data_IF_341278968773
#
_entry.id   IF_341278968773
#
_cell.length_a   1.000
_cell.length_b   1.000
_cell.length_c   1.000
_cell.angle_alpha   90.00
_cell.angle_beta   90.00
_cell.angle_gamma   90.00
#
_symmetry.space_group_name_H-M   'P 1'
#
loop_
_entity.id
_entity.type
_entity.pdbx_description
1 polymer ?
#
# COMPACT_ATOMS: atom_id res chain seq x y z
N UNK A 1 -20.70 -7.61 -9.41
CA UNK A 1 -19.34 -8.58 -9.92
C UNK A 1 -20.53 -9.43 -11.24
N UNK A 2 -19.79 -9.42 -12.61
CA UNK A 2 -20.30 -10.11 -13.25
C UNK A 2 -21.01 -11.43 -12.80
N UNK A 3 -22.53 -12.11 -13.14
CA UNK A 3 -22.79 -13.02 -12.44
C UNK A 3 -23.36 -12.87 -10.96
N UNK A 4 -23.26 -12.44 -10.02
CA UNK A 4 -24.12 -12.10 -9.32
C UNK A 4 -25.53 -11.42 -9.22
N UNK A 5 -26.15 -12.34 -8.46
CA UNK A 5 -27.63 -11.36 -8.13
C UNK A 5 -27.92 -10.23 -7.45
N UNK A 6 -28.26 -9.22 -8.81
CA UNK A 6 -28.62 -8.10 -7.74
C UNK A 6 -29.66 -7.66 -6.83
N UNK A 7 -29.59 -7.71 -5.49
CA UNK A 7 -30.32 -8.14 -4.28
C UNK A 7 -29.58 -7.14 -3.29
N UNK A 8 -30.56 -6.76 -2.79
CA UNK A 8 -30.58 -5.90 -1.44
C UNK A 8 -29.18 -6.33 -0.47
N UNK A 9 -29.68 -7.53 -0.19
CA UNK A 9 -28.87 -8.71 0.48
C UNK A 9 -27.36 -8.64 0.29
N UNK A 10 -27.25 -9.06 -1.17
CA UNK A 10 -26.00 -9.14 -1.76
C UNK A 10 -24.60 -7.86 -1.90
N UNK A 11 -25.59 -6.82 -2.00
CA UNK A 11 -25.37 -5.36 -2.05
C UNK A 11 -24.73 -4.79 -0.56
N UNK A 12 -25.67 -5.16 0.31
CA UNK A 12 -25.34 -4.94 1.81
C UNK A 12 -23.66 -6.02 2.52
N UNK A 13 -23.85 -7.48 2.16
CA UNK A 13 -23.05 -8.29 2.46
C UNK A 13 -21.68 -7.64 1.51
N UNK A 14 -21.98 -7.55 0.69
CA UNK A 14 -20.15 -6.85 -0.55
C UNK A 14 -20.15 -5.10 0.28
N UNK A 15 -20.51 -4.51 0.46
CA UNK A 15 -20.13 -3.31 1.59
C UNK A 15 -20.09 -3.21 2.50
N UNK A 16 -20.74 -4.55 3.56
CA UNK A 16 -19.88 -5.09 4.62
C UNK A 16 -18.74 -5.69 4.55
N UNK A 17 -18.09 -6.66 3.44
CA UNK A 17 -17.06 -7.27 3.39
C UNK A 17 -15.87 -6.54 2.87
N UNK A 18 -16.23 -5.24 2.61
CA UNK A 18 -15.05 -4.37 1.64
C UNK A 18 -14.58 -3.26 2.55
N UNK A 19 -15.38 -2.70 3.22
CA UNK A 19 -15.25 -1.47 4.79
C UNK A 19 -15.15 -2.48 6.00
N UNK A 20 -16.18 -2.93 6.21
CA UNK A 20 -16.05 -3.32 7.96
C UNK A 20 -15.49 -4.95 8.15
N UNK A 21 -14.54 -5.68 7.36
CA UNK A 21 -14.20 -6.69 7.66
C UNK A 21 -12.57 -6.96 7.68
N UNK A 22 -12.15 -6.48 8.80
CA UNK A 22 -11.02 -6.86 9.42
C UNK A 22 -10.04 -7.67 8.69
N UNK A 23 -10.33 -8.77 7.70
CA UNK A 23 -9.55 -9.48 6.85
C UNK A 23 -9.59 -9.16 5.71
N UNK A 24 -10.36 -7.83 5.28
CA UNK A 24 -10.10 -7.74 4.12
C UNK A 24 -9.47 -6.04 4.03
N UNK A 25 -9.86 -4.96 5.11
CA UNK A 25 -9.81 -4.07 4.85
C UNK A 25 -9.11 -3.44 6.18
N UNK A 26 -8.16 -3.19 6.08
CA UNK A 26 -7.19 -2.49 7.26
C UNK A 26 -6.77 -0.87 7.39
N UNK A 27 -6.84 -0.24 8.26
CA UNK A 27 -6.58 1.14 8.14
C UNK A 27 -5.34 1.43 8.80
N UNK A 28 -4.59 0.27 9.32
CA UNK A 28 -3.58 0.29 10.24
C UNK A 28 -3.45 1.49 11.49
N UNK A 29 -2.49 1.43 12.40
CA UNK A 29 -3.06 2.76 13.36
C UNK A 29 -2.57 3.91 12.92
N UNK A 30 -1.62 4.27 12.36
CA UNK A 30 -1.43 5.64 11.33
C UNK A 30 -3.03 6.04 10.75
N UNK A 31 -3.61 5.19 10.08
CA UNK A 31 -4.84 5.23 9.40
C UNK A 31 -5.85 5.94 10.02
N UNK A 32 -6.24 5.10 11.03
CA UNK A 32 -6.79 5.68 12.77
C UNK A 32 -6.64 6.79 13.11
N UNK A 33 -5.51 7.07 13.54
CA UNK A 33 -4.94 7.85 14.37
C UNK A 33 -5.59 9.19 13.36
N UNK A 34 -4.97 9.66 12.15
CA UNK A 34 -5.49 10.65 11.25
C UNK A 34 -7.20 10.96 11.04
N UNK A 35 -7.73 9.58 10.58
CA UNK A 35 -9.37 10.04 10.74
C UNK A 35 -9.56 10.78 12.31
N UNK A 36 -9.65 9.87 13.22
CA UNK A 36 -9.75 10.64 14.67
C UNK A 36 -9.11 12.23 14.91
N UNK A 37 -7.83 12.23 14.32
CA UNK A 37 -7.73 13.49 14.39
C UNK A 37 -8.80 14.36 13.62
N UNK A 38 -8.89 14.25 12.16
CA UNK A 38 -9.54 14.49 11.06
C UNK A 38 -10.77 14.85 11.45
N UNK A 39 -11.61 14.00 11.49
CA UNK A 39 -12.99 14.01 12.56
C UNK A 39 -13.55 14.37 14.04
N UNK A 40 -12.06 14.57 14.24
CA UNK A 40 -12.72 14.98 16.06
C UNK A 40 -13.23 13.91 16.87
N UNK A 41 -12.73 12.53 16.14
CA UNK A 41 -13.38 11.26 17.06
C UNK A 41 -12.83 10.74 18.32
N UNK A 42 -12.82 9.81 18.84
CA UNK A 42 -12.41 9.40 20.09
C UNK A 42 -13.10 7.75 19.92
N UNK A 43 -12.05 7.28 18.76
CA UNK A 43 -12.30 5.73 18.36
C UNK A 43 -10.91 5.10 19.25
N UNK A 44 -10.85 4.10 19.85
CA UNK A 44 -9.85 3.33 20.03
C UNK A 44 -9.03 3.09 18.54
N UNK A 45 -7.10 3.47 19.04
CA UNK A 45 -6.94 2.77 17.64
C UNK A 45 -6.69 1.15 17.23
N UNK A 46 -6.92 0.38 17.96
CA UNK A 46 -7.15 -0.78 17.75
C UNK A 46 -8.32 -1.25 16.89
N UNK A 47 -8.91 -0.70 16.53
CA UNK A 47 -10.03 -0.71 15.77
C UNK A 47 -9.45 -0.52 14.07
N UNK A 48 -9.24 -0.91 13.40
CA UNK A 48 -8.65 -1.12 12.22
C UNK A 48 -9.20 -0.71 11.25
N UNK A 49 -10.73 -0.87 11.21
CA UNK A 49 -11.89 -1.20 10.32
C UNK A 49 -12.41 0.47 10.10
N UNK A 50 -13.25 0.37 9.08
CA UNK A 50 -14.20 1.64 9.28
C UNK A 50 -15.31 1.45 10.45
N UNK A 51 -16.05 2.53 10.90
CA UNK A 51 -17.01 2.46 11.55
C UNK A 51 -18.14 3.22 10.87
N UNK A 52 -19.49 3.06 11.09
CA UNK A 52 -20.30 3.58 10.28
C UNK A 52 -20.31 5.06 10.78
N UNK A 53 -19.75 5.53 12.05
CA UNK A 53 -19.42 6.89 11.89
C UNK A 53 -18.60 7.47 11.17
N UNK A 54 -17.30 6.76 11.37
CA UNK A 54 -16.73 7.56 10.90
C UNK A 54 -17.25 8.06 9.07
N UNK A 55 -17.98 7.20 8.31
CA UNK A 55 -18.35 7.22 7.07
C UNK A 55 -19.49 8.42 7.16
N UNK A 56 -20.02 8.54 8.19
CA UNK A 56 -21.13 9.75 8.68
C UNK A 56 -20.44 11.25 8.21
N UNK A 57 -19.45 11.43 9.80
CA UNK A 57 -18.27 11.92 9.60
C UNK A 57 -17.60 12.26 8.60
N UNK A 58 -17.33 12.13 7.90
CA UNK A 58 -16.55 12.14 6.50
C UNK A 58 -17.75 12.96 5.97
N UNK A 59 -18.95 12.33 5.45
CA UNK A 59 -19.52 13.00 4.83
C UNK A 59 -19.70 14.60 5.67
N UNK A 60 -20.58 14.56 6.47
CA UNK A 60 -20.34 15.96 7.22
C UNK A 60 -19.04 17.19 7.14
N UNK A 61 -18.26 16.00 6.95
CA UNK A 61 -16.58 17.14 6.43
C UNK A 61 -16.63 17.64 5.25
N UNK A 62 -16.90 16.78 4.48
CA UNK A 62 -17.26 16.82 2.58
C UNK A 62 -17.91 18.26 2.59
N UNK A 63 -19.29 17.93 3.40
CA UNK A 63 -20.16 19.26 2.90
C UNK A 63 -19.85 20.79 3.73
N UNK A 64 -19.09 20.43 4.75
CA UNK A 64 -18.21 21.55 5.04
C UNK A 64 -17.00 22.00 4.06
N UNK A 65 -16.01 21.39 3.61
CA UNK A 65 -15.47 21.24 2.60
C UNK A 65 -15.99 22.08 0.99
N UNK A 66 -17.47 21.99 0.46
CA UNK A 66 -17.84 22.28 -0.32
C UNK A 66 -18.36 23.78 0.28
N UNK A 67 -19.19 24.12 1.33
CA UNK A 67 -19.04 25.24 2.00
C UNK A 67 -17.71 26.12 2.03
N UNK A 68 -16.98 26.07 1.95
CA UNK A 68 -15.59 26.44 2.11
C UNK A 68 -15.17 26.58 3.42
N UNK A 69 -15.83 25.66 4.61
CA UNK A 69 -15.18 25.79 6.04
C UNK A 69 -14.60 24.05 6.06
N UNK A 70 -13.05 24.40 6.51
CA UNK A 70 -12.08 23.34 6.56
C UNK A 70 -11.03 23.44 5.97
N UNK A 71 -10.57 22.72 5.83
CA UNK A 71 -8.78 22.44 4.70
C UNK A 71 -8.31 21.49 3.94
N UNK A 72 -8.15 21.25 3.21
CA UNK A 72 -7.74 19.98 2.44
C UNK A 72 -6.30 19.19 3.11
N UNK A 73 -6.37 18.26 2.70
CA UNK A 73 -4.43 18.13 3.16
C UNK A 73 -3.84 18.56 2.13
N UNK A 74 -2.57 18.61 1.98
CA UNK A 74 -1.34 18.68 1.54
C UNK A 74 -0.88 17.17 0.77
N UNK A 75 -1.02 16.73 0.14
CA UNK A 75 -1.44 15.50 -0.75
C UNK A 75 0.67 15.62 -0.99
N UNK A 76 1.21 16.08 -1.36
CA UNK A 76 2.40 16.19 -1.76
C UNK A 76 3.61 16.50 -0.24
N UNK A 77 3.12 16.90 0.59
CA UNK A 77 3.80 16.80 1.68
C UNK A 77 3.90 15.61 2.84
N UNK A 78 5.92 15.02 3.38
CA UNK A 78 6.20 14.25 3.00
C UNK A 78 5.07 13.32 4.89
N UNK A 79 4.60 13.58 5.26
CA UNK A 79 3.52 13.85 6.71
C UNK A 79 2.53 13.00 6.02
N UNK A 80 2.03 13.08 4.77
CA UNK A 80 1.26 12.68 3.72
C UNK A 80 1.36 11.42 3.16
N UNK A 81 3.06 11.16 2.64
CA UNK A 81 3.68 10.65 1.96
C UNK A 81 4.84 9.90 2.33
N UNK A 82 4.59 8.83 2.86
CA UNK A 82 5.34 7.98 3.56
C UNK A 82 6.12 7.02 2.38
N UNK A 83 7.84 6.57 2.54
CA UNK A 83 8.32 5.76 1.98
C UNK A 83 8.06 4.18 2.56
N UNK A 84 7.71 3.23 1.59
CA UNK A 84 7.56 2.19 2.00
C UNK A 84 9.30 1.38 1.37
N UNK A 85 9.74 0.69 2.62
CA UNK A 85 10.99 0.03 2.48
C UNK A 85 10.60 -1.69 1.75
N UNK A 86 11.59 -2.32 1.68
CA UNK A 86 11.40 -3.46 0.74
C UNK A 86 10.60 -4.45 1.83
N UNK A 87 11.09 -4.86 3.53
CA UNK A 87 10.61 -5.36 4.24
C UNK A 87 8.81 -5.34 4.11
N UNK A 88 8.45 -4.29 3.91
CA UNK A 88 6.59 -4.01 3.62
C UNK A 88 6.63 -4.15 2.46
N UNK A 89 6.94 -4.16 1.38
CA UNK A 89 6.67 -4.48 -0.01
C UNK A 89 6.66 -6.24 -0.02
N UNK A 90 7.92 -6.23 0.60
CA UNK A 90 8.03 -8.28 0.40
C UNK A 90 7.01 -8.92 1.38
N UNK A 91 6.31 -7.85 2.51
CA UNK A 91 5.41 -9.00 3.33
C UNK A 91 4.01 -8.92 2.81
N UNK A 92 3.80 -7.82 2.04
CA UNK A 92 2.66 -8.10 1.07
C UNK A 92 2.85 -9.19 0.27
N UNK A 93 3.70 -9.39 -0.22
CA UNK A 93 3.68 -10.64 -1.04
C UNK A 93 3.38 -11.82 -0.29
N UNK A 94 4.01 -12.03 0.25
CA UNK A 94 4.17 -12.80 1.15
C UNK A 94 2.78 -13.39 1.85
N UNK A 95 2.19 -11.95 2.67
CA UNK A 95 0.39 -12.26 2.75
C UNK A 95 -0.31 -12.69 1.39
N UNK A 96 0.35 -12.10 0.45
CA UNK A 96 -0.56 -12.48 -0.53
C UNK A 96 -0.65 -13.85 -0.88
N UNK A 97 0.44 -14.60 -1.33
CA UNK A 97 1.00 -15.90 -1.21
C UNK A 97 0.57 -16.88 -0.33
N UNK A 98 0.23 -16.35 0.82
CA UNK A 98 -0.07 -17.20 2.04
C UNK A 98 -2.05 -17.36 1.76
N UNK A 99 -2.19 -16.26 1.24
CA UNK A 99 -3.94 -16.28 1.31
C UNK A 99 -4.27 -17.26 0.01
N UNK A 100 -3.24 -17.26 -1.52
CA UNK A 100 -3.84 -18.22 -2.24
C UNK A 100 -3.13 -19.78 -1.67
N UNK A 101 -2.10 -19.86 -0.98
CA UNK A 101 -2.07 -21.21 -0.05
C UNK A 101 -3.02 -21.45 0.59
N UNK A 102 -3.53 -20.68 1.88
CA UNK A 102 -4.85 -21.24 2.06
C UNK A 102 -6.11 -21.59 1.60
N UNK A 103 -6.04 -20.90 0.34
CA UNK A 103 -7.39 -21.18 -0.43
C UNK A 103 -7.29 -22.55 -1.08
N UNK A 104 -6.37 -22.99 -1.41
CA UNK A 104 -5.80 -23.91 -2.12
C UNK A 104 -5.70 -25.15 -1.12
N UNK A 105 -5.33 -24.86 0.29
CA UNK A 105 -5.44 -26.08 1.34
C UNK A 105 -7.05 -25.93 1.54
N UNK A 106 -7.75 -25.09 1.91
CA UNK A 106 -9.25 -25.36 1.74
C UNK A 106 -10.08 -26.42 0.89
N UNK A 107 -9.34 -26.14 -0.22
CA UNK A 107 -10.10 -26.68 -1.52
C UNK A 107 -9.95 -27.97 -1.73
N UNK A 108 -8.09 -28.35 -1.42
CA UNK A 108 -8.22 -29.45 -1.43
C UNK A 108 -9.21 -30.21 -0.03
N UNK A 109 -9.27 -30.03 1.30
CA UNK A 109 -9.76 -30.36 2.23
C UNK A 109 -11.41 -30.98 2.38
N UNK A 110 -11.61 -30.23 0.85
CA UNK A 110 -13.48 -30.28 0.50
C UNK A 110 -12.85 -31.57 -0.16
N UNK A 111 -12.46 -31.61 -0.73
CA UNK A 111 -12.26 -33.15 -1.81
C UNK A 111 -12.16 -33.83 -1.87
N UNK A 112 -10.62 -34.26 -0.53
CA UNK A 112 -10.15 -35.33 -0.46
C UNK A 112 -10.65 -35.71 0.93
N UNK A 113 -10.15 -37.13 1.11
CA UNK A 113 -10.72 -37.57 1.98
C UNK A 113 -10.67 -37.69 3.19
N UNK A 114 -10.70 -37.20 4.34
CA UNK A 114 -9.65 -36.39 5.62
C UNK A 114 -9.20 -37.75 6.38
N UNK A 115 -9.20 -39.01 5.56
CA UNK A 115 -8.60 -40.63 6.38
C UNK A 115 -7.52 -40.38 6.11
N UNK A 116 -6.91 -39.96 4.41
CA UNK A 116 -5.85 -40.20 4.30
C UNK A 116 -5.11 -38.54 4.08
N UNK A 117 -5.83 -37.29 4.51
CA UNK A 117 -5.04 -36.51 4.46
C UNK A 117 -3.98 -36.38 5.31
N UNK A 118 -2.48 -35.76 5.22
CA UNK A 118 -1.17 -35.34 5.24
C UNK A 118 -1.15 -34.40 5.35
N UNK A 119 -0.58 -32.98 6.81
CA UNK A 119 0.10 -32.15 6.18
C UNK A 119 0.98 -31.77 5.24
N UNK A 120 1.39 -32.51 4.98
CA UNK A 120 2.84 -32.06 3.70
C UNK A 120 2.05 -32.40 2.52
N UNK A 121 0.46 -33.52 2.44
CA UNK A 121 0.11 -33.14 0.98
C UNK A 121 -0.53 -32.26 0.77
N UNK A 122 -1.07 -31.26 2.01
CA UNK A 122 -2.38 -30.29 2.04
C UNK A 122 -0.98 -29.38 1.61
N UNK A 123 0.21 -28.90 2.16
CA UNK A 123 1.18 -27.45 1.97
C UNK A 123 1.10 -27.78 0.91
N UNK A 124 0.98 -26.65 -0.32
CA UNK A 124 1.83 -26.46 -1.44
C UNK A 124 2.78 -24.75 -1.50
N UNK A 125 3.86 -25.07 -1.44
CA UNK A 125 4.69 -23.88 -1.15
C UNK A 125 4.66 -23.10 -2.20
N UNK A 126 4.68 -23.68 -3.89
CA UNK A 126 4.74 -23.25 -5.22
C UNK A 126 4.21 -21.87 -5.06
N UNK A 127 3.13 -21.43 -4.81
CA UNK A 127 2.39 -20.19 -4.94
C UNK A 127 3.27 -19.15 -4.12
N UNK A 128 3.72 -19.02 -2.71
CA UNK A 128 4.44 -18.50 -2.59
C UNK A 128 6.04 -18.02 -2.74
N UNK A 129 6.60 -19.30 -3.31
CA UNK A 129 7.81 -18.99 -3.85
C UNK A 129 7.72 -18.17 -5.34
N UNK A 130 6.94 -18.43 -5.97
CA UNK A 130 6.66 -18.15 -7.60
C UNK A 130 6.40 -16.39 -7.61
N UNK A 131 5.43 -16.20 -5.86
CA UNK A 131 5.76 -14.85 -5.89
C UNK A 131 6.79 -13.67 -5.70
N UNK A 132 8.09 -14.79 -4.10
CA UNK A 132 8.98 -14.39 -3.64
C UNK A 132 9.86 -13.83 -5.23
N UNK A 133 9.76 -14.95 -5.89
CA UNK A 133 11.20 -15.04 -7.21
C UNK A 133 10.29 -13.54 -8.11
N UNK A 134 9.01 -13.66 -8.04
CA UNK A 134 8.72 -12.86 -9.12
C UNK A 134 9.22 -10.91 -8.40
N UNK A 135 9.00 -11.33 -7.15
CA UNK A 135 9.74 -9.56 -6.91
C UNK A 135 10.93 -9.57 -6.94
N UNK A 136 11.83 -10.54 -6.46
CA UNK A 136 13.43 -9.95 -6.58
C UNK A 136 12.85 -10.30 -8.17
N UNK A 137 12.74 -10.94 -9.18
CA UNK A 137 13.65 -11.35 -10.38
C UNK A 137 12.69 -10.34 -11.35
N UNK A 138 11.93 -9.89 -11.38
CA UNK A 138 10.58 -9.07 -12.29
C UNK A 138 10.76 -7.90 -11.75
N UNK A 139 10.23 -7.47 -10.33
CA UNK A 139 9.82 -6.36 -10.00
C UNK A 139 10.17 -5.07 -10.10
N UNK A 140 9.84 -4.10 -10.28
CA UNK A 140 9.63 -2.93 -10.76
C UNK A 140 10.95 -1.94 -10.03
N UNK A 141 11.27 -2.34 -8.99
CA UNK A 141 11.84 -1.93 -7.75
C UNK A 141 13.09 -2.43 -7.52
N UNK A 142 12.95 -3.86 -8.19
CA UNK A 142 14.39 -4.46 -8.20
C UNK A 142 14.89 -4.64 -9.33
N UNK A 143 16.06 -3.59 -8.90
CA UNK A 143 16.90 -3.62 -10.26
C UNK A 143 18.13 -3.94 -10.13
N UNK A 144 19.41 -3.98 -11.18
CA UNK A 144 20.37 -4.11 -11.28
C UNK A 144 21.10 -3.12 -10.18
N UNK A 145 21.69 -3.60 -9.74
CA UNK A 145 22.46 -2.92 -9.12
C UNK A 145 23.89 -1.87 -9.66
N UNK A 146 24.12 -0.71 -9.98
CA UNK A 146 25.47 -0.36 -10.15
C UNK A 146 26.10 -0.02 -9.37
N UNK A 147 27.59 -0.78 -9.98
CA UNK A 147 28.60 -1.54 -9.05
C UNK A 147 29.60 -0.56 -9.22
N UNK A 148 30.04 0.20 -10.07
CA UNK A 148 31.13 1.06 -11.00
C UNK A 148 31.99 1.52 -9.80
N UNK A 149 31.50 2.18 -8.89
CA UNK A 149 32.23 2.30 -7.41
C UNK A 149 31.36 1.98 -6.19
N UNK A 150 32.04 1.85 -4.64
CA UNK A 150 31.31 1.67 -3.63
C UNK A 150 29.94 3.37 -3.60
N UNK A 151 30.85 4.43 -3.63
CA UNK A 151 29.64 5.31 -3.79
C UNK A 151 28.54 4.83 -4.73
N UNK A 152 28.61 4.39 -5.78
CA UNK A 152 27.56 4.17 -6.67
C UNK A 152 26.23 3.17 -6.11
N UNK A 153 27.09 2.13 -5.26
CA UNK A 153 25.76 1.07 -4.75
C UNK A 153 25.36 1.60 -3.67
N UNK A 154 26.27 2.44 -3.01
CA UNK A 154 25.45 2.86 -1.75
C UNK A 154 24.21 4.12 -2.08
N UNK A 155 24.68 5.06 -3.18
CA UNK A 155 23.92 6.01 -3.71
C UNK A 155 22.18 5.23 -4.53
N UNK A 156 22.70 4.15 -5.37
CA UNK A 156 21.40 3.23 -5.38
C UNK A 156 20.45 2.34 -4.47
N UNK A 157 21.12 1.85 -3.53
CA UNK A 157 20.27 1.89 -2.30
C UNK A 157 19.79 2.26 -1.17
N UNK A 158 20.18 4.00 -1.73
CA UNK A 158 19.23 5.14 -0.85
C UNK A 158 18.55 5.41 -2.08
N UNK A 159 17.91 5.40 -3.17
CA UNK A 159 17.25 5.52 -3.93
C UNK A 159 15.93 5.44 -3.45
N UNK A 160 15.00 6.68 -3.98
CA UNK A 160 13.46 6.59 -3.33
C UNK A 160 13.04 6.97 -4.87
N UNK A 161 11.59 6.00 -5.47
CA UNK A 161 11.03 6.22 -6.32
C UNK A 161 9.47 6.42 -6.11
N UNK A 162 8.90 7.24 -6.43
CA UNK A 162 7.37 7.47 -6.74
C UNK A 162 6.58 6.23 -7.93
N UNK A 163 7.10 5.42 -8.24
CA UNK A 163 7.00 4.14 -9.07
C UNK A 163 7.10 3.00 -8.37
N UNK A 164 5.98 2.42 -9.26
CA UNK A 164 5.94 0.84 -8.60
C UNK A 164 4.54 0.21 -7.89
N UNK A 165 4.25 -0.76 -7.33
CA UNK A 165 3.34 -1.30 -7.12
C UNK A 165 2.69 -0.42 -5.40
N UNK A 166 1.64 0.36 -6.05
CA UNK A 166 0.79 1.05 -5.09
C UNK A 166 1.55 2.15 -4.87
N UNK A 167 2.41 2.89 -5.91
CA UNK A 167 2.70 4.27 -6.29
C UNK A 167 1.97 4.70 -7.63
N UNK A 168 2.53 5.86 -8.06
CA UNK A 168 2.47 6.84 -9.39
C UNK A 168 2.69 6.07 -10.66
N UNK A 169 1.45 6.15 -11.70
CA UNK A 169 2.19 5.70 -13.22
C UNK A 169 2.91 7.17 -13.56
N UNK A 170 3.91 6.78 -14.45
CA UNK A 170 4.42 7.90 -15.23
C UNK A 170 3.52 8.86 -15.86
N UNK A 171 2.42 8.34 -16.87
CA UNK A 171 1.37 9.11 -17.71
C UNK A 171 0.05 9.87 -16.48
N UNK A 172 0.25 9.38 -15.38
CA UNK A 172 -0.60 9.91 -13.85
C UNK A 172 0.49 11.37 -13.15
N UNK A 173 1.48 11.05 -13.04
CA UNK A 173 1.94 12.04 -12.62
C UNK A 173 2.51 13.57 -13.23
N UNK A 174 1.65 14.50 -12.54
CA UNK A 174 1.22 15.56 -12.64
C UNK A 174 2.88 16.65 -12.22
N UNK A 175 2.67 17.50 -12.85
CA UNK A 175 3.97 18.84 -12.41
C UNK A 175 4.36 18.84 -10.80
N UNK A 176 3.02 19.01 -9.49
CA UNK A 176 3.18 18.73 -8.47
C UNK A 176 4.06 18.04 -8.20
N UNK A 177 3.40 16.48 -8.51
CA UNK A 177 4.21 15.37 -7.78
C UNK A 177 6.09 15.29 -7.99
N UNK A 178 6.44 16.13 -9.05
CA UNK A 178 6.82 16.43 -9.70
C UNK A 178 8.28 17.22 -8.72
N UNK A 179 7.81 18.28 -8.63
CA UNK A 179 8.28 19.46 -7.62
C UNK A 179 8.70 19.06 -6.78
N UNK A 180 9.44 19.99 -5.98
CA UNK A 180 10.39 19.98 -5.06
C UNK A 180 9.85 20.74 -3.65
N UNK A 181 9.58 19.86 -2.65
CA UNK A 181 7.88 20.37 -1.81
C UNK A 181 9.38 20.99 -0.26
N UNK A 182 8.62 21.96 0.11
CA UNK A 182 9.40 22.62 0.91
C UNK A 182 9.87 21.29 2.78
N UNK A 183 8.74 20.48 2.44
CA UNK A 183 8.75 19.30 3.22
C UNK A 183 9.84 17.85 3.16
N UNK A 184 10.52 18.42 1.95
CA UNK A 184 11.60 17.61 1.12
C UNK A 184 13.19 18.13 2.03
N UNK A 185 13.19 19.33 2.46
CA UNK A 185 14.01 20.17 3.74
C UNK A 185 14.59 18.90 4.16
N UNK A 186 16.01 18.72 4.52
CA UNK A 186 16.93 18.02 5.12
C UNK A 186 16.46 16.53 4.79
N UNK A 187 15.21 15.60 4.07
CA UNK A 187 14.90 14.79 3.55
C UNK A 187 15.33 14.05 2.21
N UNK A 188 15.09 14.58 1.41
CA UNK A 188 14.87 14.28 -0.13
C UNK A 188 16.05 15.37 -0.59
N UNK A 189 17.17 14.81 -1.16
CA UNK A 189 18.22 15.63 -1.98
C UNK A 189 16.86 16.52 -3.21
N UNK A 190 16.70 18.11 -3.08
CA UNK A 190 16.84 18.65 -4.62
C UNK A 190 16.78 18.73 -5.91
N UNK A 191 18.14 18.02 -5.97
CA UNK A 191 18.91 18.35 -7.12
C UNK A 191 19.07 16.80 -7.81
N UNK A 192 19.41 16.09 -7.09
CA UNK A 192 19.65 14.22 -7.59
C UNK A 192 17.73 13.71 -8.24
N UNK A 193 18.17 14.06 -9.30
CA UNK A 193 16.77 13.45 -10.26
C UNK A 193 17.69 12.85 -11.75
N UNK A 194 16.77 12.13 -11.88
CA UNK A 194 17.12 11.71 -13.75
C UNK A 194 16.51 12.50 -14.83
N UNK A 195 16.61 12.83 -15.79
CA UNK A 195 16.53 13.30 -16.79
C UNK A 195 15.29 12.74 -17.73
N UNK A 196 14.24 13.56 -18.03
CA UNK A 196 13.34 13.11 -18.73
C UNK A 196 11.82 12.56 -18.13
N UNK A 197 11.46 10.95 -18.22
CA UNK A 197 9.88 10.94 -18.02
C UNK A 197 10.03 10.60 -16.74
N UNK A 198 11.03 10.20 -15.95
CA UNK A 198 11.22 10.32 -14.46
C UNK A 198 11.41 11.04 -13.85
N UNK A 199 11.53 12.33 -14.54
CA UNK A 199 12.38 13.47 -13.34
C UNK A 199 11.16 13.41 -12.41
N UNK A 200 11.64 14.06 -11.14
CA UNK A 200 10.75 14.62 -9.85
C UNK A 200 10.65 12.71 -9.33
N UNK A 201 10.16 11.98 -10.00
CA UNK A 201 9.28 10.30 -9.54
C UNK A 201 10.68 9.87 -9.37
N UNK A 202 12.11 9.92 -8.69
CA UNK A 202 13.14 9.12 -8.70
C UNK A 202 13.97 10.24 -8.10
N UNK A 203 13.90 9.79 -7.06
CA UNK A 203 15.10 10.96 -6.10
C UNK A 203 16.14 9.98 -5.39
N UNK A 204 16.73 10.51 -4.38
CA UNK A 204 17.44 10.05 -3.03
C UNK A 204 17.44 10.52 -2.21
N UNK A 205 17.83 10.00 -1.01
CA UNK A 205 17.66 10.43 0.52
C UNK A 205 18.88 11.15 0.50
N UNK A 206 18.43 12.22 1.53
CA UNK A 206 19.97 13.50 2.03
C UNK A 206 20.49 12.58 2.70
N UNK A 207 21.85 13.20 3.20
CA UNK A 207 22.86 11.99 3.60
C UNK A 207 22.65 11.53 5.32
N UNK A 208 21.56 12.35 5.72
CA UNK A 208 21.21 12.27 7.52
C UNK A 208 19.63 11.96 7.15
N UNK A 209 19.26 11.53 6.01
CA UNK A 209 17.76 11.73 5.68
C UNK A 209 17.18 9.87 6.53
N UNK A 210 16.58 9.58 7.58
CA UNK A 210 16.26 8.34 8.30
C UNK A 210 14.92 8.35 7.55
#
# INVERSE_FOLDING_TARGET
RPGDLVTVESARSLVKQMFFNPQRYDLADVGRYKINKRLKQDVPEDVIVLTKEDVLQTIDYVKKLVNGEGFTDDIDNLSNRRVRGVGELLSIQVKGGMLKMSKMVREKMTIQDITTLTPQSLLNTKPLNALILEFFGSGQLSQFMDQSNPLAELTHKRRISALGPGGLSRERAGFEVRDVHNSHYGRICPIETPEGPNIGLIGSLSTYGK
#
